data_IF_842080637851
#
_entry.id   IF_842080637851
#
_cell.length_a   1.000
_cell.length_b   1.000
_cell.length_c   1.000
_cell.angle_alpha   90.00
_cell.angle_beta   90.00
_cell.angle_gamma   90.00
#
_symmetry.space_group_name_H-M   'P 1'
#
loop_
_entity.id
_entity.type
_entity.pdbx_description
1 polymer ?
#
# COMPACT_ATOMS: atom_id res chain seq x y z
N UNK A 1 31.98 14.79 20.02
CA UNK A 1 30.51 14.84 19.46
C UNK A 1 31.05 16.16 19.07
N UNK A 2 31.79 16.10 18.09
CA UNK A 2 33.30 17.78 18.08
C UNK A 2 33.03 18.31 16.92
N UNK A 3 32.51 18.19 15.51
CA UNK A 3 32.46 18.74 14.32
C UNK A 3 31.02 19.64 13.86
N UNK A 4 30.59 20.28 14.85
CA UNK A 4 29.03 20.80 15.04
C UNK A 4 29.20 22.73 14.84
N UNK A 5 29.16 23.56 13.84
CA UNK A 5 29.04 24.88 13.62
C UNK A 5 28.40 25.22 14.95
N UNK A 6 28.56 26.82 14.90
CA UNK A 6 27.86 27.52 15.97
C UNK A 6 26.33 27.74 15.75
N UNK A 7 26.13 27.89 14.43
CA UNK A 7 24.44 27.47 13.90
C UNK A 7 24.02 26.04 14.02
N UNK A 8 25.10 25.11 13.99
CA UNK A 8 24.29 23.77 14.22
C UNK A 8 23.76 23.91 15.51
N UNK A 9 24.56 24.07 16.37
CA UNK A 9 24.13 23.67 18.11
C UNK A 9 23.07 24.88 18.41
N UNK A 10 22.96 26.05 17.46
CA UNK A 10 22.11 27.02 18.24
C UNK A 10 20.70 26.34 17.19
N UNK A 11 20.34 25.63 16.41
CA UNK A 11 19.31 25.07 15.80
C UNK A 11 19.03 23.69 16.73
N UNK A 12 19.84 23.04 17.12
CA UNK A 12 19.87 22.01 17.60
C UNK A 12 19.24 22.59 19.18
N UNK A 13 19.84 23.69 20.13
CA UNK A 13 19.09 24.07 21.36
C UNK A 13 17.81 24.88 21.12
N UNK A 14 17.29 25.39 19.60
CA UNK A 14 15.95 25.91 19.77
C UNK A 14 14.91 24.41 19.54
N UNK A 15 15.67 23.40 19.33
CA UNK A 15 14.87 22.45 18.94
C UNK A 15 14.53 21.78 20.41
N UNK A 16 15.63 21.43 20.79
CA UNK A 16 15.32 21.04 22.75
C UNK A 16 14.83 21.64 23.08
N UNK A 17 14.71 23.30 23.28
CA UNK A 17 13.92 24.03 23.57
C UNK A 17 12.11 24.36 23.14
N UNK A 18 11.96 23.83 21.49
CA UNK A 18 10.25 23.47 21.56
C UNK A 18 10.26 22.17 21.97
N UNK A 19 10.83 20.99 22.01
CA UNK A 19 10.16 20.00 21.92
C UNK A 19 10.30 19.76 23.48
N UNK A 20 10.73 20.62 24.76
CA UNK A 20 10.50 20.84 25.97
C UNK A 20 9.39 21.50 26.23
N UNK A 21 8.90 22.28 25.02
CA UNK A 21 7.81 23.53 25.55
C UNK A 21 6.36 22.80 25.24
N UNK A 22 6.71 22.02 24.05
CA UNK A 22 5.63 21.50 23.40
C UNK A 22 5.47 19.77 23.86
N UNK A 23 6.24 19.25 23.80
CA UNK A 23 5.78 17.80 24.11
C UNK A 23 4.85 17.68 25.27
N UNK A 24 4.21 18.40 25.94
CA UNK A 24 3.57 17.61 27.30
C UNK A 24 2.15 18.39 26.64
N UNK A 25 1.94 19.11 25.96
CA UNK A 25 0.61 19.44 25.13
C UNK A 25 0.25 18.66 24.26
N UNK A 26 1.29 17.79 23.04
CA UNK A 26 1.05 16.93 22.41
C UNK A 26 1.19 15.72 23.00
N UNK A 27 1.84 15.34 24.51
CA UNK A 27 1.44 13.75 24.94
C UNK A 27 0.13 13.67 25.21
N UNK A 28 0.05 14.86 25.99
CA UNK A 28 -1.20 14.61 26.77
C UNK A 28 -2.75 14.51 25.70
N UNK A 29 -2.27 15.41 24.82
CA UNK A 29 -3.20 14.81 23.50
C UNK A 29 -3.55 14.03 22.64
N UNK A 30 -2.40 13.11 22.25
CA UNK A 30 -2.02 11.74 22.09
C UNK A 30 -2.89 10.21 22.48
N UNK A 31 -2.41 10.67 24.27
CA UNK A 31 -3.01 10.21 25.45
C UNK A 31 -4.52 10.33 25.21
N UNK A 32 -5.11 11.39 24.52
CA UNK A 32 -6.84 11.52 24.86
C UNK A 32 -7.05 11.23 23.38
N UNK A 33 -6.66 11.19 22.36
CA UNK A 33 -6.84 10.45 21.15
C UNK A 33 -7.04 9.19 21.03
N UNK A 34 -6.09 8.62 21.70
CA UNK A 34 -5.58 7.22 21.66
C UNK A 34 -6.94 6.53 23.17
N UNK A 35 -6.79 7.46 23.91
CA UNK A 35 -8.40 6.40 24.98
C UNK A 35 -9.68 6.61 24.24
N UNK A 36 -9.93 7.87 22.98
CA UNK A 36 -11.22 7.73 22.48
C UNK A 36 -10.81 7.18 21.53
N UNK A 37 -9.58 6.46 20.93
CA UNK A 37 -10.11 5.49 20.00
C UNK A 37 -10.46 3.81 20.51
N UNK A 38 -9.74 3.41 21.82
CA UNK A 38 -9.94 2.48 22.53
C UNK A 38 -11.10 2.42 23.06
N UNK A 39 -11.78 3.39 23.91
CA UNK A 39 -13.40 3.68 23.94
C UNK A 39 -14.38 3.48 22.94
N UNK A 40 -13.90 3.91 21.29
CA UNK A 40 -15.09 3.34 20.31
C UNK A 40 -14.42 2.09 20.01
N UNK A 41 -13.12 1.45 19.92
CA UNK A 41 -12.95 -0.24 19.98
C UNK A 41 -14.04 -0.77 20.84
N UNK A 42 -14.09 -0.78 22.01
CA UNK A 42 -14.90 -1.17 23.20
C UNK A 42 -16.52 -1.15 22.84
N UNK A 43 -16.83 0.24 22.59
CA UNK A 43 -18.00 0.39 22.32
C UNK A 43 -18.74 -0.26 20.50
N UNK A 44 -17.66 -0.59 19.95
CA UNK A 44 -17.78 -1.00 18.80
C UNK A 44 -18.42 -2.81 18.67
N UNK A 45 -17.26 -3.63 19.67
CA UNK A 45 -17.66 -4.25 19.79
C UNK A 45 -18.71 -4.93 20.72
N UNK A 46 -19.12 -3.88 21.93
CA UNK A 46 -20.90 -3.89 22.36
C UNK A 46 -21.09 -3.66 21.39
N UNK A 47 -21.18 -3.05 20.45
CA UNK A 47 -22.42 -2.59 18.95
C UNK A 47 -22.50 -3.82 18.58
N UNK A 48 -21.46 -4.74 17.70
CA UNK A 48 -21.37 -5.97 17.52
C UNK A 48 -22.06 -7.13 18.03
N UNK A 49 -21.74 -7.17 19.30
CA UNK A 49 -23.05 -8.38 20.02
C UNK A 49 -24.67 -7.68 20.57
N UNK A 50 -24.82 -6.40 20.27
CA UNK A 50 -26.15 -6.18 20.06
C UNK A 50 -26.69 -6.16 18.45
N UNK A 51 -25.97 -5.55 17.54
CA UNK A 51 -26.45 -6.61 16.02
C UNK A 51 -26.69 -7.42 16.00
N UNK A 52 -26.57 -8.38 16.36
CA UNK A 52 -26.67 -10.26 16.65
C UNK A 52 -28.24 -10.35 16.98
N UNK A 53 -28.44 -10.02 18.57
CA UNK A 53 -29.62 -10.01 18.98
C UNK A 53 -30.52 -9.15 18.52
N UNK A 54 -30.62 -8.03 17.58
CA UNK A 54 -30.95 -7.17 16.89
C UNK A 54 -31.42 -7.56 15.94
N UNK A 55 -30.67 -8.55 15.16
CA UNK A 55 -30.96 -9.20 13.86
C UNK A 55 -31.83 -10.45 14.23
N UNK A 56 -31.32 -11.15 15.43
CA UNK A 56 -32.91 -12.53 15.52
C UNK A 56 -33.57 -12.09 15.90
N UNK A 57 -34.01 -10.89 17.10
CA UNK A 57 -34.71 -10.15 16.99
C UNK A 57 -36.14 -9.81 16.26
N UNK A 58 -35.55 -9.14 15.01
CA UNK A 58 -35.98 -8.45 13.82
C UNK A 58 -36.66 -9.39 12.98
N UNK A 59 -35.94 -9.95 13.13
CA UNK A 59 -36.31 -11.42 11.83
C UNK A 59 -37.09 -12.51 12.49
N UNK A 60 -36.98 -12.61 13.93
CA UNK A 60 -38.05 -13.90 14.60
C UNK A 60 -39.50 -12.69 14.69
N UNK A 61 -39.49 -11.29 14.92
CA UNK A 61 -40.81 -10.43 14.98
C UNK A 61 -41.63 -10.31 13.56
N UNK A 62 -40.92 -10.26 12.67
CA UNK A 62 -41.33 -10.04 10.91
C UNK A 62 -41.78 -11.40 10.56
N UNK A 63 -41.15 -12.04 10.83
CA UNK A 63 -41.31 -13.89 10.72
C UNK A 63 -42.72 -13.84 11.41
N UNK A 64 -42.82 -13.35 12.73
CA UNK A 64 -44.19 -13.57 13.09
C UNK A 64 -45.02 -12.65 12.36
N UNK A 65 -45.12 -11.53 11.62
CA UNK A 65 -46.15 -10.86 11.14
C UNK A 65 -46.23 -11.75 9.56
N UNK A 66 -45.79 -12.47 8.89
CA UNK A 66 -45.93 -13.43 8.07
C UNK A 66 -45.24 -12.26 6.56
N UNK A 67 -44.02 -11.57 6.89
CA UNK A 67 -43.24 -10.93 6.26
C UNK A 67 -42.43 -12.28 5.09
N UNK A 68 -42.40 -11.89 3.78
CA UNK A 68 -41.35 -12.82 3.20
C UNK A 68 -40.06 -12.64 3.54
N UNK A 69 -39.14 -13.60 3.30
CA UNK A 69 -37.96 -13.76 3.74
C UNK A 69 -36.80 -12.64 3.10
N UNK A 70 -37.24 -12.01 2.17
CA UNK A 70 -36.78 -10.95 1.15
C UNK A 70 -36.48 -9.59 2.15
N UNK A 71 -38.11 -9.71 2.19
CA UNK A 71 -38.40 -8.61 3.47
C UNK A 71 -38.06 -8.79 4.68
N UNK A 72 -37.69 -9.52 5.08
CA UNK A 72 -36.87 -9.82 6.43
C UNK A 72 -35.38 -9.42 6.57
N UNK A 73 -34.43 -9.87 5.48
CA UNK A 73 -33.34 -9.67 4.84
C UNK A 73 -33.37 -8.05 4.68
N UNK A 74 -34.25 -7.55 3.81
CA UNK A 74 -33.86 -6.30 3.68
C UNK A 74 -34.28 -5.24 4.59
N UNK A 75 -35.27 -5.58 5.85
CA UNK A 75 -35.28 -5.13 6.90
C UNK A 75 -33.76 -5.17 7.85
N UNK A 76 -33.77 -6.50 8.14
CA UNK A 76 -32.91 -6.79 9.01
C UNK A 76 -31.30 -5.34 8.23
N UNK A 77 -31.14 -5.80 6.56
CA UNK A 77 -29.90 -4.83 6.22
C UNK A 77 -29.55 -3.34 6.82
N UNK A 78 -30.48 -2.74 6.47
CA UNK A 78 -30.87 -1.27 6.66
C UNK A 78 -31.03 -0.80 8.23
N UNK A 79 -31.55 -1.73 8.93
CA UNK A 79 -31.58 -1.07 10.55
C UNK A 79 -30.03 -1.67 11.36
N UNK A 80 -29.39 -2.85 10.19
CA UNK A 80 -28.05 -3.09 10.21
C UNK A 80 -27.19 -1.71 10.44
N UNK A 81 -27.30 -1.28 9.09
CA UNK A 81 -27.06 -0.15 8.70
C UNK A 81 -26.83 1.10 8.87
N UNK A 82 -28.07 1.53 9.52
CA UNK A 82 -28.13 2.48 10.49
C UNK A 82 -27.67 2.37 11.72
N UNK A 83 -27.23 1.43 12.36
CA UNK A 83 -26.61 1.43 13.57
C UNK A 83 -25.03 2.24 13.74
N UNK A 84 -24.56 1.06 12.11
CA UNK A 84 -23.39 1.46 11.89
C UNK A 84 -23.13 2.86 11.35
N UNK A 85 -23.95 3.61 10.87
CA UNK A 85 -23.81 5.18 10.97
C UNK A 85 -23.87 5.60 11.63
N UNK A 86 -24.87 5.65 12.30
CA UNK A 86 -24.94 6.26 14.06
C UNK A 86 -23.69 6.25 14.63
N UNK A 87 -22.97 5.13 15.10
CA UNK A 87 -22.01 4.83 15.40
C UNK A 87 -20.78 5.48 15.10
N UNK A 88 -20.47 5.50 13.52
CA UNK A 88 -19.41 6.26 13.27
C UNK A 88 -19.78 7.82 13.19
N UNK A 89 -20.46 8.27 13.15
CA UNK A 89 -21.31 9.45 12.71
C UNK A 89 -20.67 9.84 14.74
N UNK A 90 -21.53 9.30 15.74
CA UNK A 90 -21.52 9.73 16.89
C UNK A 90 -19.52 9.91 16.96
N UNK A 91 -18.61 8.59 16.65
CA UNK A 91 -17.62 8.50 16.77
C UNK A 91 -16.59 9.97 16.54
N UNK A 92 -17.11 10.07 15.27
CA UNK A 92 -16.22 11.90 14.55
C UNK A 92 -16.81 13.38 15.03
N UNK A 93 -18.20 12.80 15.85
CA UNK A 93 -18.29 13.82 16.44
C UNK A 93 -17.76 14.06 17.99
N UNK A 94 -17.73 12.87 18.55
CA UNK A 94 -17.09 13.23 19.93
C UNK A 94 -15.71 13.03 19.79
N UNK A 95 -15.10 12.98 18.46
CA UNK A 95 -13.65 13.36 18.34
C UNK A 95 -13.67 14.59 18.14
N UNK A 96 -14.30 15.29 17.19
CA UNK A 96 -14.08 16.63 17.04
C UNK A 96 -14.66 17.46 18.84
N UNK A 97 -15.29 17.19 19.15
CA UNK A 97 -15.51 17.41 20.99
C UNK A 97 -14.30 17.56 21.27
N UNK A 98 -13.83 16.42 21.16
CA UNK A 98 -12.21 16.16 22.09
C UNK A 98 -11.00 17.16 21.44
N UNK A 99 -11.36 17.11 20.29
CA UNK A 99 -10.02 17.79 19.62
C UNK A 99 -10.17 19.31 19.97
N UNK A 100 -11.40 19.93 20.09
CA UNK A 100 -11.78 21.18 20.78
C UNK A 100 -11.89 21.80 22.04
N UNK A 101 -11.81 20.73 23.17
CA UNK A 101 -11.21 20.66 24.33
C UNK A 101 -9.52 20.07 24.54
N UNK A 102 -8.85 20.07 24.02
CA UNK A 102 -7.40 19.43 24.12
C UNK A 102 -6.40 20.41 23.43
N UNK A 103 -5.77 20.98 24.74
CA UNK A 103 -4.76 22.12 24.00
C UNK A 103 -4.16 21.78 22.99
N UNK A 104 -4.33 22.40 21.97
CA UNK A 104 -3.13 22.77 20.84
C UNK A 104 -2.09 22.74 21.26
N UNK A 105 -0.97 22.30 20.32
CA UNK A 105 0.66 22.56 21.27
C UNK A 105 0.78 23.87 19.93
N UNK A 106 1.68 24.59 20.60
CA UNK A 106 2.56 25.66 19.73
C UNK A 106 2.78 25.07 18.34
N UNK A 107 2.77 25.96 17.34
CA UNK A 107 3.80 25.68 16.05
C UNK A 107 5.23 25.90 16.12
N UNK A 108 5.73 25.22 15.01
CA UNK A 108 7.30 25.64 14.77
C UNK A 108 7.67 26.93 14.80
N UNK A 109 6.47 27.57 13.89
CA UNK A 109 6.41 28.97 12.90
C UNK A 109 6.67 29.72 14.30
N UNK A 110 5.17 29.29 14.77
CA UNK A 110 4.65 30.47 16.24
C UNK A 110 6.14 30.79 17.32
N UNK A 111 6.35 29.50 17.74
CA UNK A 111 7.97 29.38 18.60
C UNK A 111 8.91 30.33 17.93
N UNK A 112 8.78 30.25 16.65
CA UNK A 112 10.37 30.76 16.47
C UNK A 112 10.41 32.40 16.18
N UNK A 113 8.81 32.81 15.77
CA UNK A 113 8.63 33.80 15.61
C UNK A 113 8.28 34.88 17.49
N UNK A 114 8.13 34.08 18.50
CA UNK A 114 8.43 34.42 19.71
C UNK A 114 9.74 34.40 20.20
N UNK A 115 10.74 33.52 19.47
CA UNK A 115 11.43 33.35 20.06
C UNK A 115 12.43 34.57 19.62
N UNK A 116 12.53 35.31 18.26
CA UNK A 116 12.65 36.27 17.63
C UNK A 116 12.53 37.28 18.60
N UNK A 117 11.64 37.40 18.88
CA UNK A 117 11.25 38.80 19.76
C UNK A 117 12.24 38.99 21.10
N UNK A 118 12.60 37.57 21.55
CA UNK A 118 13.33 37.67 22.87
C UNK A 118 14.82 38.01 22.17
N UNK A 119 15.28 37.85 21.01
CA UNK A 119 16.85 37.28 20.67
C UNK A 119 16.31 38.60 19.22
N UNK A 120 16.15 39.49 18.78
CA UNK A 120 15.96 40.44 17.61
C UNK A 120 17.01 40.22 16.57
N UNK A 121 18.42 40.37 16.93
CA UNK A 121 19.64 40.51 16.04
C UNK A 121 20.36 39.85 15.85
N UNK A 122 19.60 38.64 15.82
CA UNK A 122 20.11 37.04 15.69
C UNK A 122 19.54 36.49 14.17
N UNK A 123 20.14 36.39 13.20
CA UNK A 123 19.78 36.29 11.71
C UNK A 123 19.26 34.63 11.59
N UNK A 124 19.57 33.81 12.44
CA UNK A 124 19.33 32.13 12.45
C UNK A 124 17.41 32.01 12.42
N UNK A 125 17.14 32.81 13.24
CA UNK A 125 15.73 33.00 13.11
C UNK A 125 14.74 33.19 12.09
N UNK A 126 15.18 34.39 11.22
CA UNK A 126 14.39 34.86 10.16
C UNK A 126 15.06 33.76 8.85
N UNK A 127 16.16 32.79 9.18
CA UNK A 127 15.86 31.56 7.74
C UNK A 127 15.23 30.54 8.52
N UNK A 128 14.85 30.20 9.51
CA UNK A 128 14.66 29.35 10.13
C UNK A 128 12.91 29.48 9.97
N UNK A 129 12.16 31.06 10.12
CA UNK A 129 11.02 31.35 9.98
C UNK A 129 10.82 31.53 8.31
N UNK A 130 10.91 31.31 7.23
CA UNK A 130 10.87 31.30 6.15
C UNK A 130 11.16 29.91 6.14
N UNK A 131 11.41 28.99 6.34
CA UNK A 131 11.99 27.17 6.37
C UNK A 131 10.42 27.35 6.60
N UNK A 132 9.82 27.57 7.95
CA UNK A 132 8.36 27.03 8.71
C UNK A 132 7.40 27.45 7.47
N UNK A 133 7.64 28.48 7.27
CA UNK A 133 6.04 29.69 6.30
C UNK A 133 6.03 28.54 4.87
N UNK A 134 7.73 27.84 4.44
CA UNK A 134 7.13 27.06 3.11
C UNK A 134 6.83 25.82 3.39
N UNK A 135 6.64 25.09 4.56
CA UNK A 135 6.48 23.83 4.86
C UNK A 135 5.69 23.69 6.66
N UNK A 136 4.46 24.58 6.09
CA UNK A 136 3.09 24.63 7.22
C UNK A 136 3.51 23.48 7.77
N UNK A 137 3.33 23.26 9.27
CA UNK A 137 3.24 21.74 9.99
C UNK A 137 1.90 21.23 10.08
N UNK A 138 1.42 20.43 9.32
CA UNK A 138 0.37 19.45 9.07
C UNK A 138 -0.11 18.77 10.25
N UNK A 139 0.66 18.62 11.38
CA UNK A 139 -0.15 17.90 12.40
C UNK A 139 -0.73 18.93 13.52
N UNK A 140 -1.22 20.00 13.60
CA UNK A 140 -1.23 20.84 14.52
C UNK A 140 -3.00 21.06 14.32
N UNK A 141 -3.21 21.24 12.84
CA UNK A 141 -4.96 21.60 12.77
C UNK A 141 -6.03 20.71 12.78
N UNK A 142 -5.37 19.23 13.34
CA UNK A 142 -6.55 18.34 14.42
C UNK A 142 -7.74 18.17 13.38
N UNK A 143 -8.35 17.72 13.78
CA UNK A 143 -9.96 16.88 13.13
C UNK A 143 -10.95 17.62 12.43
N UNK A 144 -9.82 19.72 12.73
CA UNK A 144 -11.11 20.34 12.34
C UNK A 144 -11.20 20.70 10.54
N UNK A 145 -9.96 20.03 9.19
CA UNK A 145 -10.24 19.87 8.50
C UNK A 145 -10.65 18.86 7.68
N UNK A 146 -11.53 18.24 8.41
CA UNK A 146 -11.90 16.42 7.88
C UNK A 146 -13.65 16.67 7.62
N UNK A 147 -13.71 16.79 6.69
CA UNK A 147 -15.22 16.31 6.01
C UNK A 147 -16.44 15.66 6.91
N UNK A 148 -17.22 15.90 7.57
CA UNK A 148 -17.59 15.24 8.72
C UNK A 148 -18.43 13.77 7.75
N UNK A 149 -18.73 12.59 8.19
CA UNK A 149 -19.42 11.36 7.61
C UNK A 149 -20.86 11.41 7.38
N UNK A 150 -21.30 11.75 6.07
CA UNK A 150 -22.62 11.93 6.17
C UNK A 150 -23.72 10.88 6.71
N UNK A 151 -24.85 11.58 7.47
CA UNK A 151 -26.22 10.63 7.53
C UNK A 151 -27.00 10.62 6.49
N UNK A 152 -26.83 9.42 5.78
CA UNK A 152 -27.83 9.11 4.66
C UNK A 152 -28.98 8.05 4.92
N UNK A 153 -29.22 7.44 6.07
CA UNK A 153 -29.74 6.22 6.12
C UNK A 153 -31.23 6.88 7.12
N UNK A 154 -30.55 8.20 7.49
CA UNK A 154 -31.87 8.22 8.84
C UNK A 154 -33.22 8.72 8.48
N UNK A 155 -33.20 9.05 7.34
CA UNK A 155 -34.58 9.60 6.44
C UNK A 155 -35.25 8.60 5.27
N UNK A 156 -34.38 7.50 5.52
CA UNK A 156 -35.32 6.41 4.38
C UNK A 156 -36.34 5.57 4.93
N UNK A 157 -37.62 5.76 4.36
CA UNK A 157 -38.28 4.72 5.32
C UNK A 157 -38.31 3.31 4.16
N UNK A 158 -38.33 2.11 4.64
CA UNK A 158 -38.56 0.96 4.02
C UNK A 158 -40.07 0.84 4.07
N UNK A 159 -40.49 0.26 2.76
CA UNK A 159 -41.55 -0.52 2.32
C UNK A 159 -41.52 -1.48 1.42
N UNK A 160 -42.73 -2.18 1.27
CA UNK A 160 -42.91 -3.21 0.09
C UNK A 160 -43.62 -2.58 -1.01
N UNK A 161 -43.42 -2.58 -2.26
CA UNK A 161 -43.63 -2.27 -3.44
C UNK A 161 -44.38 -2.80 -3.73
N UNK A 162 -45.24 -2.35 -5.14
CA UNK A 162 -46.80 -3.00 -5.34
C UNK A 162 -46.05 -4.65 -6.27
N UNK A 163 -44.68 -4.64 -6.61
CA UNK A 163 -44.10 -6.04 -7.40
C UNK A 163 -43.62 -6.55 -6.51
N UNK A 164 -43.43 -6.29 -4.74
CA UNK A 164 -43.13 -7.12 -3.83
C UNK A 164 -41.15 -7.12 -3.38
N UNK A 165 -41.28 -6.33 -3.95
CA UNK A 165 -39.86 -5.78 -4.37
C UNK A 165 -39.59 -4.65 -2.67
N UNK A 166 -38.92 -4.43 -2.41
CA UNK A 166 -38.51 -3.79 -1.32
C UNK A 166 -38.06 -2.64 -1.27
N UNK A 167 -38.76 -0.92 -1.32
CA UNK A 167 -37.99 0.42 -1.43
C UNK A 167 -38.00 0.79 -0.15
N UNK A 168 -36.66 1.13 -0.18
CA UNK A 168 -36.16 2.36 0.38
C UNK A 168 -36.74 3.87 0.22
N UNK A 169 -37.08 4.72 0.57
CA UNK A 169 -38.11 6.17 -0.11
C UNK A 169 -37.55 7.19 1.03
N UNK A 170 -37.45 8.07 0.34
CA UNK A 170 -37.71 9.65 1.19
C UNK A 170 -38.61 10.14 0.54
N UNK A 171 -39.89 10.15 1.28
CA UNK A 171 -40.66 10.79 1.46
C UNK A 171 -41.58 9.93 0.46
N UNK A 172 -41.94 11.14 -0.37
CA UNK A 172 -42.73 10.66 -2.00
C UNK A 172 -41.81 9.67 -2.75
N UNK A 173 -40.28 9.57 -2.69
CA UNK A 173 -39.35 9.31 -3.73
C UNK A 173 -38.53 8.26 -3.19
N UNK A 174 -39.07 6.70 -4.24
CA UNK A 174 -38.02 6.27 -4.02
C UNK A 174 -36.63 6.07 -4.70
N UNK A 175 -35.76 6.17 -3.75
CA UNK A 175 -34.33 6.15 -3.53
C UNK A 175 -33.16 4.56 -4.44
N UNK A 176 -33.78 3.91 -3.13
CA UNK A 176 -32.94 2.29 -4.25
C UNK A 176 -34.20 1.41 -3.80
N UNK A 177 -34.16 0.30 -4.53
CA UNK A 177 -34.53 -0.96 -4.25
C UNK A 177 -34.05 -1.84 -4.27
N UNK A 178 -34.56 -2.88 -3.61
CA UNK A 178 -33.91 -4.29 -2.93
C UNK A 178 -34.57 -5.40 -3.61
N UNK A 179 -33.64 -6.08 -5.04
CA UNK A 179 -34.13 -7.33 -5.78
C UNK A 179 -33.74 -8.64 -5.05
N UNK A 180 -33.39 -8.57 -3.88
CA UNK A 180 -32.64 -9.36 -2.99
C UNK A 180 -31.11 -9.57 -3.81
N UNK A 181 -31.09 -9.57 -4.66
CA UNK A 181 -29.68 -10.24 -4.77
C UNK A 181 -28.48 -8.91 -5.87
N UNK A 182 -29.39 -7.76 -5.55
CA UNK A 182 -28.92 -6.81 -5.83
C UNK A 182 -29.94 -5.40 -5.57
N UNK A 183 -29.04 -4.26 -5.10
CA UNK A 183 -29.71 -2.64 -5.22
C UNK A 183 -29.88 -1.82 -5.87
N UNK A 184 -30.70 -1.76 -6.71
CA UNK A 184 -30.87 -0.89 -7.87
C UNK A 184 -31.11 0.52 -7.13
N UNK A 185 -30.34 1.45 -7.37
CA UNK A 185 -30.04 3.09 -7.45
C UNK A 185 -31.15 3.45 -8.60
N UNK A 186 -32.26 4.17 -7.78
CA UNK A 186 -33.06 5.42 -9.07
C UNK A 186 -32.50 6.78 -9.54
N UNK A 187 -31.43 7.18 -8.98
CA UNK A 187 -30.79 8.30 -9.21
C UNK A 187 -29.04 8.22 -9.11
N UNK A 188 -28.33 8.86 -9.81
CA UNK A 188 -27.26 9.05 -9.78
C UNK A 188 -26.73 10.14 -8.79
N UNK A 189 -27.61 10.23 -7.39
CA UNK A 189 -27.40 11.30 -6.64
C UNK A 189 -26.67 10.51 -5.51
N UNK A 190 -25.71 11.40 -5.00
CA UNK A 190 -24.38 10.98 -3.90
C UNK A 190 -25.14 10.39 -2.98
N UNK A 191 -26.25 10.67 -2.50
CA UNK A 191 -26.55 10.68 -0.97
C UNK A 191 -27.36 9.40 -1.26
N UNK A 192 -28.42 9.04 -2.31
CA UNK A 192 -28.79 7.71 -2.41
C UNK A 192 -27.87 6.59 -2.96
N UNK A 193 -26.72 6.90 -3.71
CA UNK A 193 -25.61 6.17 -3.73
C UNK A 193 -24.99 5.92 -2.46
N UNK A 194 -24.64 6.66 -1.56
CA UNK A 194 -23.49 6.05 -0.25
C UNK A 194 -24.90 5.58 0.30
N UNK A 195 -26.17 5.91 0.38
CA UNK A 195 -27.09 4.71 1.09
C UNK A 195 -27.23 3.42 0.81
N UNK A 196 -27.41 3.36 -0.71
CA UNK A 196 -27.60 2.16 -1.26
C UNK A 196 -25.76 1.12 -1.08
N UNK A 197 -24.62 1.82 -0.93
CA UNK A 197 -23.75 1.40 -0.73
C UNK A 197 -23.59 0.61 0.96
N UNK A 198 -24.04 1.62 1.89
CA UNK A 198 -23.95 1.43 3.31
C UNK A 198 -25.17 0.05 3.37
N UNK A 199 -26.16 0.31 2.46
CA UNK A 199 -27.00 -0.79 2.84
C UNK A 199 -26.45 -2.40 2.44
N UNK A 200 -25.64 -2.20 0.90
CA UNK A 200 -25.04 -3.63 0.50
C UNK A 200 -23.88 -3.73 1.63
N UNK A 201 -23.28 -3.53 2.03
CA UNK A 201 -21.81 -3.95 3.06
C UNK A 201 -22.37 -4.36 4.23
N UNK A 202 -24.06 -4.69 4.13
CA UNK A 202 -24.38 -5.69 5.79
C UNK A 202 -25.48 -6.26 5.30
N UNK A 203 -26.39 -6.08 3.63
CA UNK A 203 -26.69 -7.48 2.78
C UNK A 203 -25.92 -8.43 2.08
N UNK A 204 -24.50 -8.00 1.93
CA UNK A 204 -23.37 -8.81 0.89
C UNK A 204 -22.26 -9.03 1.65
N UNK A 205 -21.54 -10.03 1.17
CA UNK A 205 -20.18 -10.51 1.71
C UNK A 205 -18.97 -9.28 1.12
N UNK A 206 -18.61 -8.27 2.06
CA UNK A 206 -18.06 -7.18 1.43
C UNK A 206 -16.60 -7.89 1.67
N UNK A 207 -16.35 -8.67 2.00
CA UNK A 207 -15.08 -9.31 1.72
C UNK A 207 -14.81 -9.81 0.29
N UNK A 208 -15.60 -10.13 -0.34
CA UNK A 208 -15.76 -10.05 -1.98
C UNK A 208 -15.85 -9.24 -2.18
N UNK A 209 -15.88 -7.63 -1.90
CA UNK A 209 -16.02 -6.50 -2.42
C UNK A 209 -17.62 -6.61 -3.40
N UNK A 210 -18.00 -5.26 -3.47
CA UNK A 210 -19.28 -5.26 -4.50
C UNK A 210 -19.16 -5.28 -5.92
N UNK A 211 -19.68 -5.58 -6.09
CA UNK A 211 -19.84 -5.28 -7.73
C UNK A 211 -21.08 -4.12 -8.21
N UNK A 212 -20.42 -2.82 -8.94
CA UNK A 212 -20.91 -2.19 -9.60
C UNK A 212 -21.67 -2.33 -10.52
N UNK A 213 -22.54 -2.32 -10.95
CA UNK A 213 -23.78 -1.95 -12.38
C UNK A 213 -24.56 -0.91 -12.91
N UNK A 214 -24.74 -0.65 -14.07
CA UNK A 214 -24.96 0.66 -14.48
C UNK A 214 -24.34 1.27 -15.80
N UNK A 215 -24.38 2.56 -16.03
CA UNK A 215 -24.11 3.18 -17.00
C UNK A 215 -21.91 3.76 -16.24
N UNK A 216 -21.46 4.39 -16.74
CA UNK A 216 -20.25 4.42 -16.89
C UNK A 216 -20.02 5.81 -15.51
N UNK A 217 -20.96 6.75 -15.49
CA UNK A 217 -21.38 7.77 -14.64
C UNK A 217 -21.15 7.21 -13.37
N UNK A 218 -22.74 6.52 -13.65
CA UNK A 218 -23.24 6.03 -12.49
C UNK A 218 -21.52 4.74 -11.28
N UNK A 219 -21.06 3.98 -12.03
CA UNK A 219 -19.63 3.30 -11.65
C UNK A 219 -18.68 3.91 -11.44
N UNK A 220 -18.16 5.16 -11.89
CA UNK A 220 -17.32 6.06 -11.69
C UNK A 220 -17.62 7.34 -9.88
N UNK A 221 -18.94 7.16 -10.04
CA UNK A 221 -19.15 8.26 -8.89
C UNK A 221 -19.90 7.18 -7.66
N UNK A 222 -20.41 5.78 -8.00
CA UNK A 222 -19.97 4.72 -6.54
C UNK A 222 -18.95 4.20 -6.71
N UNK A 223 -17.98 4.45 -7.33
CA UNK A 223 -16.56 3.75 -7.16
C UNK A 223 -15.84 4.64 -6.04
N UNK A 224 -15.93 6.18 -6.32
CA UNK A 224 -15.31 6.82 -5.81
C UNK A 224 -15.91 7.08 -4.84
N UNK A 225 -17.37 7.25 -4.32
CA UNK A 225 -18.04 7.32 -2.92
C UNK A 225 -17.69 5.77 -2.13
N UNK A 226 -17.55 4.65 -2.40
CA UNK A 226 -17.22 3.51 -2.26
C UNK A 226 -15.54 3.17 -1.61
N UNK A 227 -14.50 4.19 -2.55
CA UNK A 227 -13.67 4.64 -1.87
C UNK A 227 -13.29 5.21 -0.88
N UNK A 228 -14.49 6.14 -0.63
CA UNK A 228 -14.68 7.26 0.29
C UNK A 228 -14.97 6.32 1.96
N UNK A 229 -15.61 5.23 1.67
CA UNK A 229 -16.33 4.60 2.84
C UNK A 229 -15.18 3.13 3.00
N UNK A 230 -14.50 3.10 2.30
CA UNK A 230 -13.18 2.34 2.35
C UNK A 230 -14.19 0.73 2.06
N UNK A 231 -14.82 0.43 1.37
CA UNK A 231 -15.57 -0.46 0.62
C UNK A 231 -15.02 -1.52 -0.46
N UNK A 232 -14.00 -2.66 -0.36
CA UNK A 232 -13.49 -2.81 -1.91
C UNK A 232 -14.40 -3.07 -2.93
N UNK A 233 -13.85 -3.16 -3.99
CA UNK A 233 -14.61 -3.82 -5.45
C UNK A 233 -14.28 -4.53 -6.15
N UNK A 234 -15.19 -4.70 -7.09
CA UNK A 234 -14.68 -6.60 -8.09
C UNK A 234 -14.66 -6.07 -9.18
N UNK A 235 -15.14 -4.83 -9.82
CA UNK A 235 -14.97 -3.61 -10.87
C UNK A 235 -13.46 -3.91 -11.11
N UNK A 236 -13.31 -4.47 -12.77
CA UNK A 236 -11.87 -4.42 -13.09
C UNK A 236 -11.59 -3.19 -14.39
N UNK A 237 -12.60 -1.99 -14.26
CA UNK A 237 -12.65 -1.02 -15.52
C UNK A 237 -11.83 -0.31 -14.28
N UNK A 238 -10.26 0.18 -15.45
CA UNK A 238 -9.46 1.38 -15.51
C UNK A 238 -10.20 2.57 -14.42
N UNK A 239 -11.34 3.27 -15.23
CA UNK A 239 -11.55 4.77 -14.99
C UNK A 239 -12.47 4.19 -13.14
N UNK A 240 -12.90 3.18 -12.97
CA UNK A 240 -13.73 2.92 -11.44
C UNK A 240 -12.83 2.68 -10.76
N UNK A 241 -11.45 1.99 -10.89
CA UNK A 241 -10.79 1.85 -9.69
C UNK A 241 -9.89 3.11 -10.11
N UNK A 242 -9.63 4.07 -10.68
CA UNK A 242 -9.10 5.26 -10.37
C UNK A 242 -10.22 6.35 -9.48
N UNK A 243 -11.15 5.93 -9.65
CA UNK A 243 -12.29 6.58 -9.19
C UNK A 243 -12.11 6.48 -7.90
N UNK A 244 -12.61 5.04 -7.57
CA UNK A 244 -11.79 4.26 -6.29
C UNK A 244 -11.04 4.57 -5.33
N UNK A 245 -9.71 4.47 -5.96
CA UNK A 245 -8.47 4.89 -5.34
C UNK A 245 -8.30 6.44 -5.27
N UNK A 246 -8.92 7.37 -6.10
CA UNK A 246 -9.43 8.88 -5.06
C UNK A 246 -10.21 8.74 -4.10
N UNK A 247 -10.97 8.62 -4.34
CA UNK A 247 -12.33 8.47 -2.92
C UNK A 247 -11.35 7.49 -1.69
N UNK A 248 -10.50 6.76 -1.83
CA UNK A 248 -9.68 6.35 -0.94
C UNK A 248 -8.46 7.14 -0.53
N UNK A 249 -7.92 7.88 -1.40
CA UNK A 249 -7.57 9.20 -0.94
C UNK A 249 -8.13 9.66 -0.18
N UNK A 250 -8.79 10.85 -0.75
CA UNK A 250 -9.78 11.76 -0.18
C UNK A 250 -10.30 11.39 1.51
N UNK A 251 -10.52 9.80 1.76
CA UNK A 251 -10.65 9.38 3.24
C UNK A 251 -9.23 9.02 4.04
N UNK A 252 -8.37 9.16 2.76
CA UNK A 252 -7.18 8.99 4.10
C UNK A 252 -6.73 10.24 4.35
N UNK A 253 -7.31 10.89 5.11
CA UNK A 253 -7.07 12.03 5.97
C UNK A 253 -7.03 11.68 7.66
N UNK A 254 -5.82 10.98 7.53
CA UNK A 254 -5.24 11.06 9.46
C UNK A 254 -3.52 10.95 8.52
N UNK A 255 -2.44 12.13 8.57
CA UNK A 255 -1.60 12.19 9.44
C UNK A 255 -2.02 12.54 10.91
N UNK A 256 -1.53 11.21 11.40
CA UNK A 256 -1.13 11.35 12.78
C UNK A 256 0.32 12.71 12.92
N UNK A 257 -0.52 13.56 14.08
CA UNK A 257 0.37 14.69 14.53
C UNK A 257 2.20 13.76 14.48
N UNK A 258 2.75 14.22 13.77
CA UNK A 258 3.86 13.65 14.12
C UNK A 258 4.61 14.43 14.25
N UNK A 259 5.60 14.18 15.59
CA UNK A 259 7.27 15.25 15.40
C UNK A 259 7.08 16.06 14.15
N UNK A 260 7.28 17.40 14.43
CA UNK A 260 7.39 18.04 13.52
C UNK A 260 9.01 18.02 12.69
N UNK A 261 9.28 17.84 11.55
CA UNK A 261 10.30 17.39 10.65
C UNK A 261 11.51 18.26 11.56
N UNK A 262 12.08 18.58 12.26
CA UNK A 262 12.53 19.56 12.70
C UNK A 262 14.46 19.27 12.26
N UNK A 263 14.79 18.06 12.28
CA UNK A 263 15.54 17.89 11.78
C UNK A 263 15.99 18.51 10.18
N UNK A 264 14.60 19.04 9.33
CA UNK A 264 15.13 20.24 8.51
C UNK A 264 15.41 21.38 9.35
N UNK A 265 17.14 21.26 9.04
CA UNK A 265 17.60 22.71 9.74
C UNK A 265 18.81 22.09 10.85
N UNK A 266 18.79 21.51 11.63
CA UNK A 266 20.21 20.94 12.51
C UNK A 266 21.84 20.99 11.88
N UNK A 267 21.54 20.85 10.49
CA UNK A 267 22.50 21.17 9.56
C UNK A 267 23.01 22.54 8.97
N UNK A 268 23.43 23.63 10.12
CA UNK A 268 23.90 25.01 9.79
C UNK A 268 25.82 25.12 9.22
N UNK A 269 25.39 24.35 7.93
CA UNK A 269 26.65 24.62 6.98
C UNK A 269 26.02 26.20 6.60
N UNK A 270 26.48 27.02 5.84
CA UNK A 270 26.00 28.16 5.17
C UNK A 270 24.99 27.72 4.42
N UNK A 271 23.70 28.05 3.94
CA UNK A 271 22.25 27.91 3.20
C UNK A 271 22.38 27.23 1.59
N UNK A 272 23.91 26.97 1.67
CA UNK A 272 24.29 25.75 0.15
C UNK A 272 24.37 24.47 0.81
N UNK A 273 23.43 24.03 2.00
CA UNK A 273 23.51 22.53 2.41
C UNK A 273 22.24 22.24 3.40
N UNK A 274 20.92 22.65 2.75
CA UNK A 274 19.85 22.77 3.11
C UNK A 274 19.90 21.05 1.76
N UNK A 275 20.71 20.15 1.77
CA UNK A 275 21.14 19.09 0.89
C UNK A 275 22.02 17.86 1.61
N UNK A 276 22.29 17.93 2.73
CA UNK A 276 22.81 16.60 3.08
C UNK A 276 21.71 15.93 4.79
N UNK A 277 21.18 14.94 4.55
CA UNK A 277 21.34 14.19 3.89
C UNK A 277 20.85 14.15 2.55
N UNK A 278 21.37 13.36 1.56
CA UNK A 278 21.25 13.97 0.40
C UNK A 278 20.43 14.08 -0.59
N UNK A 279 19.90 16.08 -0.28
CA UNK A 279 18.58 16.40 -0.67
C UNK A 279 17.56 15.83 -2.03
N UNK A 280 16.30 15.09 -1.31
CA UNK A 280 16.08 13.58 -2.30
C UNK A 280 16.78 12.46 -2.34
N UNK A 281 16.32 11.81 -1.65
CA UNK A 281 16.91 10.05 -1.13
C UNK A 281 15.70 9.90 -0.37
N UNK A 282 14.97 8.98 -0.88
CA UNK A 282 14.30 7.99 -0.14
C UNK A 282 14.68 6.37 0.69
N UNK A 283 14.44 6.04 1.90
CA UNK A 283 14.59 4.71 1.91
C UNK A 283 13.97 3.55 1.54
N UNK A 284 13.92 2.86 0.99
CA UNK A 284 12.99 1.34 0.05
C UNK A 284 13.81 0.39 1.19
N UNK A 285 12.84 -0.14 1.36
CA UNK A 285 12.94 -1.57 1.20
C UNK A 285 13.49 -2.50 0.24
N UNK A 286 14.62 -3.67 -0.05
CA UNK A 286 14.83 -4.34 -1.05
C UNK A 286 14.75 -5.48 -0.91
N UNK A 287 14.38 -6.38 -2.02
CA UNK A 287 14.58 -7.88 -1.69
C UNK A 287 15.51 -8.37 -1.59
N UNK A 288 16.39 -9.38 -1.12
CA UNK A 288 17.35 -9.86 -0.69
C UNK A 288 18.64 -10.31 -1.96
N UNK A 289 17.36 -10.88 -3.07
CA UNK A 289 18.46 -10.50 -4.60
C UNK A 289 19.11 -9.54 -5.17
N UNK A 290 18.08 -8.20 -4.93
CA UNK A 290 18.13 -6.73 -5.17
C UNK A 290 19.50 -6.22 -4.38
N UNK A 291 19.76 -7.15 -2.92
CA UNK A 291 20.58 -6.86 -2.26
C UNK A 291 22.25 -7.36 -2.84
N UNK A 292 21.89 -8.22 -2.93
CA UNK A 292 22.76 -9.12 -4.03
C UNK A 292 23.48 -8.54 -5.00
N UNK A 293 22.29 -8.10 -5.87
CA UNK A 293 22.76 -7.76 -7.07
C UNK A 293 23.37 -6.37 -6.81
N UNK A 294 23.17 -5.59 -5.86
CA UNK A 294 23.36 -4.18 -5.81
C UNK A 294 25.07 -3.96 -5.37
N UNK A 295 25.24 -4.93 -4.06
CA UNK A 295 26.64 -5.41 -4.02
C UNK A 295 27.38 -6.05 -4.88
N UNK A 296 27.19 -6.80 -6.13
CA UNK A 296 28.27 -7.01 -7.27
C UNK A 296 28.29 -5.72 -7.96
N UNK A 297 26.84 -5.22 -8.80
CA UNK A 297 26.93 -3.91 -9.59
C UNK A 297 26.50 -3.22 -9.32
N UNK A 298 27.17 -2.35 -8.23
CA UNK A 298 26.22 -1.17 -7.68
C UNK A 298 25.99 0.21 -8.70
N UNK A 299 24.98 0.30 -8.44
CA UNK A 299 23.87 1.84 -9.36
C UNK A 299 24.07 2.78 -9.25
N UNK A 300 24.48 4.01 -9.75
CA UNK A 300 24.77 5.26 -9.82
C UNK A 300 24.05 5.86 -8.85
N UNK A 301 24.28 6.65 -7.74
CA UNK A 301 23.03 7.44 -6.95
C UNK A 301 22.15 6.47 -5.93
N UNK A 302 21.94 5.33 -5.87
CA UNK A 302 21.41 4.07 -5.30
C UNK A 302 22.94 3.68 -4.11
N UNK A 303 22.25 3.70 -2.46
CA UNK A 303 23.77 3.73 -1.64
C UNK A 303 22.67 2.32 -0.95
N UNK A 304 22.83 1.61 -0.29
CA UNK A 304 23.11 0.66 0.66
C UNK A 304 22.47 0.59 2.18
N UNK A 305 21.36 0.81 2.31
CA UNK A 305 21.49 1.66 3.57
C UNK A 305 20.96 0.83 4.57
N UNK A 306 21.42 -0.54 4.75
CA UNK A 306 21.25 -1.63 5.45
C UNK A 306 21.21 -3.28 5.20
N UNK A 307 20.85 -3.93 5.84
CA UNK A 307 20.82 -5.66 5.35
C UNK A 307 19.67 -5.65 3.80
N UNK A 308 18.27 -5.04 4.33
CA UNK A 308 17.04 -5.01 3.65
C UNK A 308 16.57 -3.70 3.26
N UNK A 309 17.88 -2.48 3.07
CA UNK A 309 16.89 -1.33 2.68
C UNK A 309 18.06 -0.64 1.74
N UNK A 310 17.57 0.56 0.77
CA UNK A 310 18.61 1.12 -0.09
C UNK A 310 17.66 2.33 0.13
N UNK A 311 19.21 3.35 -0.15
CA UNK A 311 18.68 4.95 -0.37
C UNK A 311 18.74 5.17 -1.76
N UNK A 312 17.45 5.24 -2.78
CA UNK A 312 17.45 5.84 -3.94
C UNK A 312 16.75 7.53 -3.84
N UNK A 313 17.58 8.27 -5.18
CA UNK A 313 16.56 9.65 -5.02
C UNK A 313 15.30 9.88 -5.42
N UNK A 314 14.92 11.02 -4.35
CA UNK A 314 13.22 11.40 -4.44
C UNK A 314 13.21 11.22 -5.94
N UNK A 315 13.96 11.97 -6.54
CA UNK A 315 13.69 12.77 -8.22
C UNK A 315 13.64 11.70 -8.88
N UNK A 316 14.03 9.86 -8.52
CA UNK A 316 14.21 9.26 -9.49
C UNK A 316 12.92 8.07 -8.52
N UNK A 317 12.96 8.13 -7.38
CA UNK A 317 11.40 7.47 -6.95
C UNK A 317 9.95 8.35 -7.17
N UNK A 318 10.00 9.66 -7.77
CA UNK A 318 8.93 10.41 -7.87
C UNK A 318 9.00 10.16 -9.30
N UNK A 319 9.79 9.54 -10.41
CA UNK A 319 10.15 9.70 -12.12
C UNK A 319 9.68 8.14 -12.10
N UNK A 320 10.30 6.61 -11.01
CA UNK A 320 9.49 5.74 -11.20
C UNK A 320 8.27 5.41 -10.28
N UNK A 321 7.77 6.38 -9.72
CA UNK A 321 6.04 6.32 -9.35
C UNK A 321 5.48 6.83 -10.30
N UNK A 322 6.16 7.79 -11.32
CA UNK A 322 5.23 8.22 -12.13
C UNK A 322 5.19 7.40 -13.65
N UNK A 323 6.05 6.79 -13.81
CA UNK A 323 6.22 5.68 -14.61
C UNK A 323 5.65 4.77 -14.58
N UNK A 324 5.26 3.79 -13.24
CA UNK A 324 4.66 2.57 -12.11
C UNK A 324 2.81 3.52 -12.40
N UNK A 325 2.59 4.32 -12.77
CA UNK A 325 1.01 4.94 -12.94
C UNK A 325 0.66 5.10 -14.59
N UNK A 326 1.54 4.86 -15.52
CA UNK A 326 1.97 4.90 -16.82
C UNK A 326 2.03 3.94 -17.82
N UNK A 327 2.46 2.85 -16.94
CA UNK A 327 2.89 1.62 -17.25
C UNK A 327 1.50 0.80 -17.05
N UNK A 328 0.98 0.46 -18.11
CA UNK A 328 -0.56 0.07 -18.44
C UNK A 328 -0.53 -1.59 -17.76
N UNK A 329 -1.33 -2.10 -17.48
CA UNK A 329 -0.94 -3.83 -16.58
C UNK A 329 0.29 -4.73 -17.19
N UNK A 330 -0.01 -4.77 -18.51
CA UNK A 330 0.54 -5.81 -19.53
C UNK A 330 2.04 -5.01 -19.18
N UNK A 331 2.83 -4.21 -19.01
CA UNK A 331 3.71 -3.98 -18.79
C UNK A 331 4.57 -3.54 -16.89
N UNK A 332 3.62 -3.72 -16.41
CA UNK A 332 3.92 -3.91 -14.93
C UNK A 332 4.07 -5.41 -14.84
N UNK A 333 3.38 -5.94 -15.46
CA UNK A 333 3.30 -7.99 -15.49
C UNK A 333 4.65 -8.60 -16.04
N UNK A 334 5.31 -7.68 -16.97
CA UNK A 334 6.76 -7.98 -17.33
C UNK A 334 7.68 -7.58 -16.91
N UNK A 335 7.47 -6.58 -16.14
CA UNK A 335 8.26 -5.81 -14.93
C UNK A 335 8.46 -6.12 -13.74
N UNK A 336 7.09 -6.44 -13.15
CA UNK A 336 6.85 -7.98 -11.76
C UNK A 336 8.37 -8.99 -12.30
N UNK A 337 8.92 -9.54 -13.45
CA UNK A 337 9.79 -10.79 -13.33
C UNK A 337 10.98 -10.12 -13.74
N UNK A 338 11.16 -8.78 -13.73
CA UNK A 338 12.87 -8.67 -14.13
C UNK A 338 13.88 -9.14 -13.04
N UNK A 339 14.62 -9.69 -13.95
CA UNK A 339 15.95 -10.13 -13.61
C UNK A 339 17.16 -9.19 -13.56
N UNK A 340 17.41 -8.38 -12.07
CA UNK A 340 18.88 -7.32 -12.39
C UNK A 340 20.20 -7.76 -12.61
N UNK A 341 20.03 -8.94 -12.29
CA UNK A 341 21.57 -9.51 -12.91
C UNK A 341 21.72 -9.32 -14.43
N UNK A 342 20.51 -9.29 -15.31
CA UNK A 342 20.89 -9.04 -16.36
C UNK A 342 20.53 -7.89 -17.14
N UNK A 343 21.44 -7.46 -18.10
CA UNK A 343 21.73 -5.98 -18.49
C UNK A 343 20.34 -5.57 -19.64
N UNK A 344 19.69 -6.95 -20.04
CA UNK A 344 17.88 -6.84 -20.53
C UNK A 344 17.14 -6.63 -19.87
N UNK A 345 17.05 -7.17 -18.84
CA UNK A 345 15.87 -7.27 -16.99
C UNK A 345 15.83 -8.67 -17.73
N UNK A 346 16.46 -9.62 -18.55
CA UNK A 346 15.40 -11.12 -18.61
C UNK A 346 13.85 -11.07 -19.44
N UNK A 347 13.62 -9.88 -19.66
CA UNK A 347 12.47 -10.00 -20.41
C UNK A 347 12.10 -10.76 -22.07
N UNK A 348 10.53 -11.24 -21.84
CA UNK A 348 10.34 -11.66 -22.65
C UNK A 348 10.23 -10.92 -24.02
N UNK A 349 10.87 -11.61 -24.94
CA UNK A 349 11.05 -10.65 -26.45
C UNK A 349 9.86 -10.19 -26.92
N UNK A 350 8.73 -10.87 -26.75
CA UNK A 350 7.30 -9.98 -27.58
C UNK A 350 7.21 -8.65 -26.32
N UNK A 351 7.67 -8.42 -25.09
CA UNK A 351 7.57 -7.48 -24.45
C UNK A 351 8.60 -6.29 -24.50
N UNK A 352 9.65 -6.60 -25.53
CA UNK A 352 10.95 -5.79 -25.79
C UNK A 352 10.59 -4.11 -26.26
N UNK A 353 9.10 -4.37 -27.22
CA UNK A 353 8.80 -2.71 -27.98
C UNK A 353 8.04 -2.00 -26.96
N UNK A 354 6.74 -2.87 -26.05
CA UNK A 354 6.40 -2.54 -25.14
C UNK A 354 7.00 -1.53 -24.23
N UNK A 355 8.12 -2.04 -23.54
CA UNK A 355 9.09 -1.72 -22.70
C UNK A 355 9.96 -0.47 -23.21
N UNK A 356 10.48 -0.86 -24.51
CA UNK A 356 11.25 0.03 -25.26
C UNK A 356 10.42 1.96 -25.14
N UNK A 357 9.38 1.69 -25.72
CA UNK A 357 8.26 2.60 -25.44
C UNK A 357 7.40 3.57 -24.22
N UNK A 358 8.04 2.25 -23.05
CA UNK A 358 7.55 2.99 -21.82
C UNK A 358 8.80 3.36 -21.61
N UNK A 359 10.17 3.82 -21.89
CA UNK A 359 11.16 4.30 -21.83
C UNK A 359 11.83 3.27 -20.77
N UNK A 360 11.61 1.98 -20.29
CA UNK A 360 12.26 0.34 -19.28
C UNK A 360 13.18 0.29 -20.02
N UNK A 361 12.80 0.07 -21.31
CA UNK A 361 14.13 -0.62 -22.05
C UNK A 361 14.51 0.66 -22.95
N UNK A 362 16.07 0.64 -23.30
CA UNK A 362 16.68 1.81 -24.36
C UNK A 362 16.66 1.46 -26.20
N UNK A 363 17.32 1.80 -26.75
CA UNK A 363 17.37 1.08 -28.35
C UNK A 363 17.78 -0.03 -28.40
N UNK A 364 18.82 -0.08 -27.79
CA UNK A 364 19.45 -1.36 -27.75
C UNK A 364 18.97 -2.59 -26.83
N UNK A 365 17.80 -2.72 -26.34
CA UNK A 365 16.84 -3.43 -25.56
C UNK A 365 17.90 -3.52 -24.17
N UNK A 366 18.15 -2.68 -23.48
CA UNK A 366 19.07 -2.96 -21.95
C UNK A 366 18.24 -2.07 -21.26
N UNK A 367 18.22 -1.93 -20.01
CA UNK A 367 17.35 -1.86 -18.49
C UNK A 367 17.90 -0.63 -18.49
N UNK A 368 17.08 0.53 -18.64
CA UNK A 368 17.62 2.10 -18.25
C UNK A 368 17.41 2.10 -17.13
N UNK A 369 18.28 3.34 -16.25
CA UNK A 369 18.11 3.34 -15.34
C UNK A 369 16.85 3.82 -14.35
N UNK A 370 15.81 4.59 -15.32
CA UNK A 370 14.28 4.30 -15.00
C UNK A 370 13.69 3.09 -14.97
N UNK A 371 14.22 2.07 -15.65
CA UNK A 371 13.69 0.69 -15.41
C UNK A 371 13.94 -0.25 -14.35
N UNK A 372 15.37 -0.27 -13.83
CA UNK A 372 15.94 -0.22 -12.77
C UNK A 372 15.28 0.21 -11.60
N UNK A 373 14.96 1.82 -11.50
CA UNK A 373 14.39 2.43 -10.19
C UNK A 373 13.13 1.66 -10.26
N UNK A 374 12.38 1.20 -11.44
CA UNK A 374 10.43 1.14 -11.36
C UNK A 374 10.31 -0.19 -10.66
N UNK A 375 11.66 -0.91 -11.07
CA UNK A 375 11.68 -2.32 -10.56
C UNK A 375 11.90 -2.29 -8.72
N UNK A 376 12.25 -1.34 -8.32
CA UNK A 376 13.43 -1.73 -7.07
C UNK A 376 11.86 -0.60 -6.27
N UNK A 377 11.15 0.33 -6.63
CA UNK A 377 10.08 1.02 -5.98
C UNK A 377 8.85 0.17 -6.02
N UNK A 378 8.69 -0.53 -7.52
CA UNK A 378 7.32 -1.99 -6.76
C UNK A 378 7.41 -2.57 -5.98
N UNK A 379 8.80 -3.20 -6.15
CA UNK A 379 9.07 -4.12 -4.82
C UNK A 379 9.08 -3.71 -3.78
N UNK A 380 10.08 -2.23 -3.01
CA UNK A 380 9.13 -1.92 -1.77
C UNK A 380 8.08 -1.90 -1.51
N UNK A 381 6.92 -1.56 -2.40
CA UNK A 381 5.86 -1.14 -2.35
C UNK A 381 5.12 -2.48 -1.85
N UNK A 382 5.39 -3.51 -2.80
CA UNK A 382 5.06 -4.76 -2.05
C UNK A 382 5.51 -5.54 -1.02
N UNK A 383 6.78 -4.96 -0.51
CA UNK A 383 6.98 -5.76 1.17
C UNK A 383 6.65 -5.18 1.97
N UNK A 384 6.19 -3.80 1.51
CA UNK A 384 5.38 -2.68 2.79
C UNK A 384 4.20 -3.47 3.07
N UNK A 385 3.13 -3.59 1.68
CA UNK A 385 1.91 -4.00 1.69
C UNK A 385 1.78 -5.81 2.05
N UNK A 386 2.95 -6.74 1.71
CA UNK A 386 3.09 -8.06 2.96
C UNK A 386 3.38 -7.77 3.94
N UNK A 387 3.93 -6.96 4.59
CA UNK A 387 4.54 -6.55 6.11
C UNK A 387 3.24 -5.86 6.55
N UNK A 388 2.40 -5.23 6.27
CA UNK A 388 1.12 -4.87 6.67
C UNK A 388 0.23 -5.71 6.52
N UNK A 389 -0.16 -6.93 5.97
CA UNK A 389 -1.39 -7.65 6.26
C UNK A 389 -0.79 -8.72 7.47
N UNK A 390 -2.03 -9.36 7.67
CA UNK A 390 -1.85 -9.82 9.19
C UNK A 390 -0.84 -11.59 9.02
N UNK A 391 -0.71 -12.22 9.46
CA UNK A 391 0.05 -13.48 9.11
C UNK A 391 -0.88 -14.48 8.58
N UNK A 392 -1.79 -14.69 8.89
CA UNK A 392 -2.66 -15.58 8.56
C UNK A 392 -3.34 -15.23 6.71
N UNK A 393 -3.40 -14.24 6.58
CA UNK A 393 -3.53 -13.29 5.58
C UNK A 393 -2.27 -13.30 4.36
N UNK A 394 -1.25 -13.23 5.17
CA UNK A 394 0.15 -13.24 4.39
C UNK A 394 -0.05 -14.58 3.42
N UNK A 395 -0.08 -15.30 4.40
CA UNK A 395 -0.27 -16.68 3.40
C UNK A 395 -1.26 -17.05 2.39
N UNK A 396 -2.31 -16.86 2.37
CA UNK A 396 -3.48 -16.47 1.46
C UNK A 396 -3.59 -15.72 0.42
N UNK A 397 -2.32 -14.67 0.52
CA UNK A 397 -2.06 -14.14 -0.74
C UNK A 397 -0.90 -13.47 -0.84
N UNK A 398 -0.15 -14.47 -0.44
CA UNK A 398 1.34 -14.78 -1.13
C UNK A 398 1.83 -14.59 -2.71
N UNK A 399 0.65 -14.99 -3.36
CA UNK A 399 1.11 -15.52 -4.36
C UNK A 399 0.94 -13.82 -5.35
N UNK A 400 0.29 -12.90 -4.98
CA UNK A 400 0.23 -11.53 -5.01
C UNK A 400 0.83 -10.41 -4.77
N UNK A 401 2.05 -10.74 -3.51
CA UNK A 401 2.86 -10.33 -3.17
C UNK A 401 4.33 -10.36 -3.31
N UNK A 402 4.43 -10.87 -4.24
CA UNK A 402 5.62 -11.71 -4.92
C UNK A 402 6.38 -10.29 -5.40
N UNK A 403 8.07 -9.97 -4.72
CA UNK A 403 8.84 -9.20 -5.45
C UNK A 403 9.24 -9.67 -7.06
N UNK A 404 10.46 -9.00 -7.76
CA UNK A 404 10.96 -9.74 -8.95
C UNK A 404 12.36 -10.57 -8.29
N UNK A 405 12.60 -10.40 -6.91
CA UNK A 405 13.14 -12.04 -6.63
C UNK A 405 12.61 -12.77 -6.71
N UNK A 406 11.65 -12.83 -5.68
CA UNK A 406 10.38 -13.72 -5.59
C UNK A 406 10.33 -14.48 -7.31
N UNK A 407 10.14 -13.70 -7.94
CA UNK A 407 9.90 -14.69 -9.37
C UNK A 407 10.91 -15.74 -9.98
N UNK A 408 12.38 -14.55 -9.56
CA UNK A 408 13.78 -15.07 -10.43
C UNK A 408 13.47 -16.38 -9.59
N UNK A 409 13.72 -16.18 -8.36
CA UNK A 409 14.02 -17.72 -7.85
C UNK A 409 12.93 -18.86 -8.12
N UNK A 410 11.65 -18.64 -8.41
CA UNK A 410 10.96 -19.54 -8.82
C UNK A 410 11.63 -20.13 -10.21
N UNK A 411 11.52 -19.07 -11.07
CA UNK A 411 11.73 -19.26 -12.41
C UNK A 411 13.71 -20.33 -12.29
N UNK A 412 14.53 -20.32 -11.29
CA UNK A 412 15.41 -20.70 -11.41
C UNK A 412 15.79 -22.04 -10.70
N UNK A 413 14.29 -22.30 -9.84
CA UNK A 413 14.26 -23.40 -9.16
C UNK A 413 13.47 -24.25 -10.05
N UNK A 414 12.69 -23.96 -10.94
CA UNK A 414 11.70 -24.70 -11.85
C UNK A 414 12.26 -24.93 -13.21
N UNK A 415 13.59 -24.00 -13.92
CA UNK A 415 14.86 -24.63 -14.65
C UNK A 415 15.46 -25.69 -14.38
N UNK A 416 15.77 -25.53 -12.79
CA UNK A 416 16.87 -26.53 -12.13
C UNK A 416 16.04 -28.16 -11.60
N UNK A 417 14.78 -27.82 -11.66
CA UNK A 417 13.86 -29.29 -11.92
C UNK A 417 13.74 -29.38 -13.32
N UNK A 418 13.35 -28.81 -13.94
CA UNK A 418 13.05 -29.13 -15.47
C UNK A 418 14.88 -30.01 -16.08
N UNK A 419 16.11 -29.28 -15.86
CA UNK A 419 17.04 -29.54 -15.77
C UNK A 419 17.68 -31.24 -15.02
N UNK A 420 17.06 -31.29 -14.40
CA UNK A 420 17.51 -32.24 -13.32
C UNK A 420 16.90 -33.96 -14.50
N UNK A 421 15.96 -33.73 -14.88
CA UNK A 421 15.86 -34.91 -15.90
C UNK A 421 16.47 -35.06 -16.89
N UNK A 422 16.78 -33.96 -17.58
CA UNK A 422 17.93 -33.77 -18.71
C UNK A 422 18.93 -34.00 -18.88
N UNK A 423 19.74 -33.47 -17.67
CA UNK A 423 20.97 -33.81 -17.05
C UNK A 423 21.32 -35.56 -16.83
N UNK A 424 20.08 -36.21 -16.23
CA UNK A 424 19.96 -37.33 -16.33
C UNK A 424 19.78 -38.09 -17.12
N UNK A 425 19.48 -37.57 -18.17
CA UNK A 425 19.35 -38.24 -19.69
C UNK A 425 20.24 -38.28 -20.77
N UNK A 426 21.28 -36.54 -20.58
CA UNK A 426 22.23 -36.51 -21.66
C UNK A 426 23.51 -37.76 -20.49
N UNK A 427 23.23 -37.78 -18.75
CA UNK A 427 24.24 -38.78 -18.64
C UNK A 427 23.99 -40.06 -19.07
N UNK A 428 22.78 -40.72 -19.37
CA UNK A 428 22.62 -42.20 -19.74
C UNK A 428 22.85 -41.70 -21.41
N UNK A 429 22.96 -40.81 -22.07
CA UNK A 429 23.17 -41.02 -23.23
C UNK A 429 24.54 -41.23 -23.77
N UNK A 430 25.49 -40.06 -23.37
CA UNK A 430 26.91 -39.99 -22.67
C UNK A 430 26.78 -41.32 -22.03
N UNK A 431 26.73 -41.92 -21.28
CA UNK A 431 27.20 -43.50 -20.70
C UNK A 431 26.74 -44.59 -21.55
N UNK A 432 25.75 -44.59 -22.72
CA UNK A 432 25.58 -45.08 -24.12
C UNK A 432 26.45 -44.87 -25.22
N UNK A 433 26.98 -43.69 -25.38
CA UNK A 433 27.98 -43.53 -26.12
C UNK A 433 29.24 -43.80 -25.90
N UNK A 434 29.57 -43.83 -24.65
CA UNK A 434 31.52 -44.34 -23.73
C UNK A 434 31.07 -45.94 -24.48
N UNK A 435 29.59 -46.33 -24.11
CA UNK A 435 30.11 -48.05 -24.27
C UNK A 435 30.07 -48.78 -25.58
N UNK A 436 29.85 -47.46 -26.45
CA UNK A 436 29.82 -47.34 -28.03
C UNK A 436 30.70 -47.63 -28.46
N UNK A 437 31.29 -46.43 -27.96
CA UNK A 437 33.43 -46.10 -28.45
C UNK A 437 33.66 -46.97 -27.95
N UNK A 438 33.86 -47.94 -26.73
CA UNK A 438 34.09 -48.95 -26.64
C UNK A 438 34.22 -50.44 -27.14
N UNK A 439 33.19 -50.41 -28.06
CA UNK A 439 32.98 -51.45 -29.15
C UNK A 439 33.09 -51.47 -30.73
N UNK A 440 33.95 -50.69 -31.12
CA UNK A 440 34.95 -50.37 -32.78
C UNK A 440 36.32 -50.55 -32.43
N UNK A 441 36.49 -51.88 -32.32
CA UNK A 441 37.65 -52.30 -32.81
C UNK A 441 38.30 -53.89 -32.64
N UNK A 442 37.93 -54.24 -33.49
CA UNK A 442 38.16 -55.87 -33.98
C UNK A 442 40.01 -55.77 -34.32
N UNK A 443 40.24 -57.09 -33.03
CA UNK A 443 41.40 -57.55 -33.17
C UNK A 443 42.64 -57.22 -34.18
N UNK A 444 44.07 -57.46 -33.95
CA UNK A 444 44.61 -58.35 -34.38
C UNK A 444 46.47 -58.28 -34.41
N UNK A 445 46.92 -58.95 -34.00
CA UNK A 445 47.70 -60.00 -33.35
C UNK A 445 48.37 -60.19 -32.01
N UNK A 446 48.15 -61.16 -31.20
CA UNK A 446 49.63 -61.65 -30.28
C UNK A 446 51.11 -62.07 -31.53
N UNK A 447 52.08 -61.48 -30.76
CA UNK A 447 53.46 -62.03 -31.04
C UNK A 447 54.12 -62.19 -30.00
N UNK A 448 54.46 -63.65 -29.17
CA UNK A 448 55.53 -64.18 -28.35
C UNK A 448 55.93 -63.75 -27.27
N UNK A 449 55.73 -64.28 -26.23
CA UNK A 449 56.75 -64.62 -25.06
C UNK A 449 58.07 -64.73 -25.66
N UNK A 450 59.10 -64.24 -24.38
CA UNK A 450 60.47 -65.31 -23.65
C UNK A 450 61.49 -64.03 -23.87
N UNK A 451 62.46 -64.11 -22.74
CA UNK A 451 62.92 -64.74 -21.33
C UNK A 451 63.61 -64.00 -20.52
N UNK A 452 63.55 -64.94 -19.02
CA UNK A 452 64.48 -64.27 -18.26
C UNK A 452 63.97 -62.93 -17.67
N UNK A 453 63.58 -63.06 -16.44
CA UNK A 453 64.06 -63.40 -14.92
C UNK A 453 65.89 -63.34 -14.11
N UNK A 454 65.46 -62.35 -13.63
CA UNK A 454 66.71 -62.34 -12.30
C UNK A 454 66.45 -61.25 -11.10
N UNK A 455 65.82 -61.38 -10.38
CA UNK A 455 66.39 -61.56 -8.74
C UNK A 455 67.04 -60.21 -8.00
N UNK A 456 66.66 -60.20 -7.00
CA UNK A 456 67.12 -59.63 -6.22
C UNK A 456 67.79 -58.58 -5.58
N UNK A 457 68.10 -58.15 -4.56
CA UNK A 457 68.77 -57.02 -3.79
C UNK A 457 69.48 -56.04 -4.53
N UNK A 458 69.18 -54.51 -3.97
CA UNK A 458 68.90 -53.76 -2.93
C UNK A 458 68.20 -52.47 -2.64
#
# INVERSE_FOLDING_TARGET
MDNLTDEQKKRMALLDAFEAKTAPARDIRHAGMDQHEQAYREKWRQLQSSMEATRGDLHTRLKGLGASDASISASVAIELARLTESFYFDKDKAARELDGTLAKPQSWLDFLKESKLEQPDDPIFDSLIEEAEKTPDPGLDGFSQKIAPNIVLADLQTREGKDGVMEYARGLTVAVRDVGDRLDVRKTDDRDVEAALKIAAKKFDIDKGLLLTGDATFKIRAAEISGKLGYPLQNTEPEVLRAWMRGKQVAQGIERGRVPHVEAGITGDPAKNLMRAPAGKSLLRADPRTMDVLAKNPVSGIDMAGEDKIAMPDERMLAANASIKDLGYQAIHQIARADLEQQDGGFDPSSVDLLREKGILDTDGKLTQLGTDVVMVRDDRLIREREALEPAQRTKFAQYYKTSGDYVREAYMAERDKAAPEVAQDRKEQALDQKNAFQLGEKIPKTRQQVFEEELER
#
